data_IF_956034897237
#
_entry.id   IF_956034897237
#
_cell.length_a   1.000
_cell.length_b   1.000
_cell.length_c   1.000
_cell.angle_alpha   90.00
_cell.angle_beta   90.00
_cell.angle_gamma   90.00
#
_symmetry.space_group_name_H-M   'P 1'
#
loop_
_entity.id
_entity.type
_entity.pdbx_description
1 polymer ?
#
# COMPACT_ATOMS: atom_id res chain seq x y z
N UNK A 1 -19.78 10.76 -5.96
CA UNK A 1 -18.79 10.06 -5.69
C UNK A 1 -19.23 9.57 -4.27
N UNK A 2 -19.38 8.30 -4.45
CA UNK A 2 -19.67 7.79 -2.93
C UNK A 2 -18.39 7.75 -1.75
N UNK A 3 -18.65 7.85 -0.24
CA UNK A 3 -17.35 8.06 0.35
C UNK A 3 -17.09 6.50 0.27
N UNK A 4 -17.54 5.63 -0.08
CA UNK A 4 -16.40 4.22 -0.27
C UNK A 4 -15.66 4.31 -1.67
N UNK A 5 -16.10 5.13 -2.85
CA UNK A 5 -14.80 4.99 -3.85
C UNK A 5 -14.27 5.84 -3.78
N UNK A 6 -14.34 7.22 -2.34
CA UNK A 6 -13.39 8.28 -1.84
C UNK A 6 -12.13 7.56 -1.42
N UNK A 7 -12.41 6.97 -0.60
CA UNK A 7 -11.52 5.89 0.29
C UNK A 7 -10.79 4.59 -0.08
N UNK A 8 -11.66 3.76 -1.58
CA UNK A 8 -10.56 3.18 -2.14
C UNK A 8 -9.43 3.90 -2.98
N UNK A 9 -9.82 5.01 -3.66
CA UNK A 9 -8.95 5.71 -4.90
C UNK A 9 -8.30 6.24 -3.55
N UNK A 10 -7.96 7.14 -2.45
CA UNK A 10 -7.20 7.65 -1.55
C UNK A 10 -6.19 6.66 -1.41
N UNK A 11 -6.89 5.62 -0.95
CA UNK A 11 -6.18 3.95 -0.30
C UNK A 11 -4.99 3.73 -1.07
N UNK A 12 -5.52 3.50 -2.52
CA UNK A 12 -4.83 3.34 -3.69
C UNK A 12 -3.40 4.31 -3.93
N UNK A 13 -3.78 5.18 -4.01
CA UNK A 13 -2.85 6.84 -4.32
C UNK A 13 -1.81 6.41 -3.05
N UNK A 14 -2.74 6.78 -1.57
CA UNK A 14 -0.94 6.43 -0.50
C UNK A 14 -0.37 4.99 -0.88
N UNK A 15 -0.91 3.72 -0.88
CA UNK A 15 -0.28 3.01 -1.53
C UNK A 15 0.79 2.68 -2.55
N UNK A 16 0.41 3.98 -3.79
CA UNK A 16 1.51 4.08 -4.67
C UNK A 16 2.64 4.85 -4.42
N UNK A 17 2.50 5.79 -3.51
CA UNK A 17 3.49 6.96 -2.80
C UNK A 17 3.88 6.19 -2.02
N UNK A 18 3.46 5.64 -0.44
CA UNK A 18 4.33 4.95 0.43
C UNK A 18 5.07 3.99 -0.13
N UNK A 19 4.69 3.22 -1.48
CA UNK A 19 5.29 2.16 -2.24
C UNK A 19 6.89 2.92 -2.49
N UNK A 20 6.58 4.04 -3.52
CA UNK A 20 7.46 4.71 -4.17
C UNK A 20 8.60 5.05 -3.43
N UNK A 21 8.55 5.80 -2.39
CA UNK A 21 9.00 6.66 -1.56
C UNK A 21 9.87 5.51 -0.60
N UNK A 22 9.20 4.34 -0.02
CA UNK A 22 9.68 3.25 0.40
C UNK A 22 10.74 2.17 -0.54
N UNK A 23 10.48 2.45 -1.82
CA UNK A 23 11.43 1.43 -2.86
C UNK A 23 12.74 2.36 -3.07
N UNK A 24 12.40 3.67 -3.37
CA UNK A 24 13.66 4.88 -3.27
C UNK A 24 14.75 4.80 -2.27
N UNK A 25 13.96 4.58 -1.21
CA UNK A 25 14.56 4.71 0.21
C UNK A 25 15.46 3.33 0.50
N UNK A 26 14.79 2.43 0.01
CA UNK A 26 15.83 0.78 0.07
C UNK A 26 16.65 0.20 -0.66
N UNK A 27 15.95 0.42 -2.33
CA UNK A 27 16.91 0.14 -3.99
C UNK A 27 17.60 1.48 -4.31
N UNK A 28 17.35 2.09 -3.46
CA UNK A 28 17.72 3.64 -4.81
C UNK A 28 18.85 3.53 -5.15
N UNK A 29 19.99 3.13 -3.94
CA UNK A 29 21.28 3.15 -4.18
C UNK A 29 21.70 1.89 -5.05
N UNK A 30 21.34 1.03 -5.61
CA UNK A 30 21.35 -0.88 -6.03
C UNK A 30 21.19 -1.01 -7.51
N UNK A 31 19.99 0.38 -7.90
CA UNK A 31 19.24 -0.24 -9.11
C UNK A 31 19.18 1.26 -9.41
N UNK A 32 19.16 2.50 -9.10
CA UNK A 32 18.49 3.49 -9.64
C UNK A 32 17.12 4.21 -8.70
N UNK A 33 17.13 5.40 -8.62
CA UNK A 33 16.17 5.92 -7.84
C UNK A 33 14.70 5.90 -8.49
N UNK A 34 14.67 5.99 -9.75
CA UNK A 34 13.55 5.55 -10.75
C UNK A 34 12.97 4.83 -10.88
N UNK A 35 14.01 3.44 -11.01
CA UNK A 35 13.51 1.67 -11.65
C UNK A 35 13.66 1.22 -9.51
N UNK A 36 14.13 1.76 -8.85
CA UNK A 36 13.73 1.60 -7.74
C UNK A 36 11.99 2.16 -6.98
N UNK A 37 11.74 3.61 -7.60
CA UNK A 37 10.40 4.01 -7.34
C UNK A 37 9.59 3.63 -7.81
N UNK A 38 9.76 3.13 -9.36
CA UNK A 38 8.27 2.23 -10.11
C UNK A 38 8.06 1.05 -9.09
N UNK A 39 9.49 0.23 -9.36
CA UNK A 39 9.61 -1.04 -8.19
C UNK A 39 8.57 -1.21 -7.15
N UNK A 40 8.95 -0.26 -6.01
CA UNK A 40 8.24 0.32 -4.79
C UNK A 40 6.58 0.99 -5.23
N UNK A 41 6.50 1.53 -6.34
CA UNK A 41 5.18 1.77 -6.35
C UNK A 41 4.43 0.50 -6.55
N UNK A 42 4.78 -0.74 -7.49
CA UNK A 42 3.82 -1.76 -8.07
C UNK A 42 3.67 -2.24 -6.61
N UNK A 43 4.65 -2.90 -5.76
CA UNK A 43 4.43 -3.48 -4.68
C UNK A 43 4.18 -3.08 -3.50
N UNK A 44 4.07 -1.37 -3.49
CA UNK A 44 3.31 -0.77 -2.67
C UNK A 44 1.83 -1.06 -2.61
N UNK A 45 1.20 -1.43 -3.59
CA UNK A 45 -0.28 -1.37 -4.30
C UNK A 45 -0.55 -2.79 -3.70
N UNK A 46 0.33 -4.13 -4.06
CA UNK A 46 0.15 -4.89 -4.04
C UNK A 46 0.06 -5.26 -2.26
N UNK A 47 1.31 -5.15 -1.65
CA UNK A 47 1.34 -5.18 -0.19
C UNK A 47 0.16 -4.26 0.56
N UNK A 48 -0.34 -2.74 0.20
CA UNK A 48 -1.44 -2.37 0.76
C UNK A 48 -2.64 -3.31 0.71
N UNK A 49 -2.77 -3.28 -0.51
CA UNK A 49 -3.97 -4.70 -0.41
C UNK A 49 -4.33 -5.07 0.40
N UNK A 50 -2.66 -6.25 0.61
CA UNK A 50 -2.85 -7.81 1.58
C UNK A 50 -3.08 -7.27 3.05
N UNK A 51 -2.43 -5.82 3.26
CA UNK A 51 -1.96 -5.12 4.51
C UNK A 51 -3.32 -4.79 5.18
N UNK A 52 -4.28 -4.35 4.23
CA UNK A 52 -6.23 -3.94 4.46
C UNK A 52 -6.77 -4.77 4.68
N UNK A 53 -6.30 -6.18 4.42
CA UNK A 53 -7.22 -7.24 4.15
C UNK A 53 -6.85 -7.97 5.42
N UNK A 54 -5.98 -7.99 5.98
CA UNK A 54 -5.35 -8.61 6.74
C UNK A 54 -5.65 -7.72 8.46
N UNK A 55 -5.53 -6.36 8.29
CA UNK A 55 -6.07 -5.56 9.18
C UNK A 55 -7.74 -5.55 9.52
N UNK A 56 -8.65 -5.94 8.51
CA UNK A 56 -9.56 -6.64 8.40
C UNK A 56 -9.81 -7.66 9.16
N UNK A 57 -8.98 -8.70 9.28
CA UNK A 57 -9.38 -9.87 9.74
C UNK A 57 -9.00 -9.82 11.18
N UNK A 58 -8.05 -9.55 11.37
CA UNK A 58 -7.71 -8.74 13.12
C UNK A 58 -8.61 -7.73 13.61
N UNK A 59 -9.19 -6.85 12.87
CA UNK A 59 -10.18 -6.47 13.77
C UNK A 59 -11.91 -7.42 14.08
N UNK A 60 -12.03 -7.59 12.75
CA UNK A 60 -12.80 -9.12 13.05
C UNK A 60 -13.00 -9.90 14.52
N UNK A 61 -11.38 -10.35 13.97
CA UNK A 61 -10.89 -11.28 15.70
C UNK A 61 -11.45 -10.21 16.98
N UNK A 62 -10.68 -9.02 16.51
CA UNK A 62 -10.79 -8.08 17.89
C UNK A 62 -11.95 -7.64 18.25
N UNK A 63 -13.36 -7.71 17.40
CA UNK A 63 -14.96 -7.30 17.51
C UNK A 63 -15.71 -8.36 18.00
N UNK A 64 -14.76 -9.93 17.97
CA UNK A 64 -15.50 -10.36 18.24
C UNK A 64 -16.71 -11.27 17.35
N UNK A 65 -16.63 -10.65 16.14
CA UNK A 65 -17.26 -10.97 14.87
C UNK A 65 -17.12 -12.17 14.22
N UNK A 66 -15.92 -12.98 14.95
CA UNK A 66 -15.69 -14.68 14.23
C UNK A 66 -15.04 -15.28 15.73
#
# INVERSE_FOLDING_TARGET
>A
MTPFLLALVAGAVAALIAGSVSGIIIGGEAIGREVAGAMGAIYGVLSGGAAALIGLIILNIIQGAV
#
